data_IF_465100467714
#
_entry.id   IF_465100467714
#
_cell.length_a   1.000
_cell.length_b   1.000
_cell.length_c   1.000
_cell.angle_alpha   90.00
_cell.angle_beta   90.00
_cell.angle_gamma   90.00
#
_symmetry.space_group_name_H-M   'P 1'
#
loop_
_entity.id
_entity.type
_entity.pdbx_description
1 polymer ?
#
# COMPACT_ATOMS: atom_id res chain seq x y z
N UNK A 1 18.93 55.80 23.79
CA UNK A 1 18.45 55.07 25.46
C UNK A 1 17.46 53.85 24.87
N UNK A 2 17.89 52.32 24.85
CA UNK A 2 16.84 50.92 24.50
C UNK A 2 16.27 50.87 25.84
N UNK A 3 15.25 51.45 25.63
CA UNK A 3 14.21 50.14 27.20
C UNK A 3 13.83 48.63 26.76
N UNK A 4 13.96 47.96 27.82
CA UNK A 4 14.14 46.79 27.67
C UNK A 4 12.45 46.83 27.80
N UNK A 5 12.16 45.69 26.92
CA UNK A 5 10.74 45.46 26.81
C UNK A 5 11.07 44.16 27.35
N UNK A 6 10.01 43.59 28.68
CA UNK A 6 10.06 42.41 29.23
C UNK A 6 9.45 41.35 28.00
N UNK A 7 9.80 41.01 27.14
CA UNK A 7 9.05 40.20 26.63
C UNK A 7 8.81 38.88 27.08
N UNK A 8 7.19 38.50 27.13
CA UNK A 8 7.12 36.83 27.66
C UNK A 8 7.58 36.19 26.42
N UNK A 9 8.40 36.70 25.41
CA UNK A 9 8.83 35.75 24.08
C UNK A 9 10.23 35.41 24.67
N UNK A 10 11.19 34.56 24.49
CA UNK A 10 12.65 34.58 24.15
C UNK A 10 13.04 34.28 22.66
N UNK A 11 13.98 35.20 22.43
CA UNK A 11 14.55 34.92 20.77
C UNK A 11 14.97 33.70 20.73
N UNK A 12 14.78 33.11 19.69
CA UNK A 12 15.74 31.48 20.06
C UNK A 12 16.44 31.49 18.28
N UNK A 13 16.40 32.53 17.68
CA UNK A 13 17.05 32.60 16.22
C UNK A 13 17.14 33.69 15.54
N UNK A 14 18.11 34.11 15.41
CA UNK A 14 18.26 35.81 14.12
C UNK A 14 18.50 35.84 12.90
N UNK A 15 18.66 36.46 12.07
CA UNK A 15 19.18 37.19 11.34
C UNK A 15 18.93 38.55 10.58
N UNK A 16 20.31 39.15 11.06
CA UNK A 16 20.23 40.72 10.75
C UNK A 16 21.07 41.35 9.62
N UNK A 17 20.40 41.49 8.54
CA UNK A 17 20.84 42.08 7.15
C UNK A 17 20.92 44.08 7.07
N UNK A 18 22.04 44.17 6.95
CA UNK A 18 21.84 45.50 6.10
C UNK A 18 22.30 45.57 4.31
N UNK A 19 20.99 46.45 3.90
CA UNK A 19 21.29 47.34 3.00
C UNK A 19 20.79 48.87 3.04
N UNK A 20 21.84 49.39 1.56
CA UNK A 20 21.84 50.66 1.58
C UNK A 20 20.88 51.27 0.81
N UNK A 21 19.55 52.37 1.07
CA UNK A 21 18.73 53.01 0.25
C UNK A 21 19.65 53.64 -0.80
N UNK A 22 18.63 54.03 -1.83
CA UNK A 22 19.69 54.91 -2.49
C UNK A 22 19.93 56.60 -2.13
N UNK A 23 20.13 56.46 -1.15
CA UNK A 23 20.38 58.42 -0.50
C UNK A 23 21.67 57.68 0.48
N UNK A 24 22.09 56.18 0.34
CA UNK A 24 23.45 55.77 1.09
C UNK A 24 23.04 55.59 2.66
N UNK A 25 21.76 56.10 3.03
CA UNK A 25 21.59 55.35 4.05
C UNK A 25 21.42 54.04 4.56
N UNK A 26 21.57 53.23 5.53
CA UNK A 26 21.61 52.21 6.03
C UNK A 26 20.18 51.58 5.94
N UNK A 27 19.32 50.80 5.55
CA UNK A 27 17.92 49.91 5.96
C UNK A 27 18.59 48.69 6.55
N UNK A 28 17.79 48.69 7.59
CA UNK A 28 17.76 47.71 8.30
C UNK A 28 16.72 46.29 7.99
N UNK A 29 17.28 44.48 7.84
CA UNK A 29 16.52 43.57 7.08
C UNK A 29 16.61 42.86 8.74
N UNK A 30 15.70 42.34 9.57
CA UNK A 30 15.71 41.37 10.44
C UNK A 30 14.89 40.26 10.74
N UNK A 31 14.76 39.15 10.80
CA UNK A 31 14.09 38.40 10.96
C UNK A 31 14.42 37.35 12.47
N UNK A 32 13.32 36.85 13.32
CA UNK A 32 13.59 37.40 14.47
C UNK A 32 12.53 35.84 14.30
N UNK A 33 13.20 34.56 15.00
CA UNK A 33 12.31 33.61 15.86
C UNK A 33 12.55 33.53 17.15
N UNK A 34 11.20 33.83 17.54
CA UNK A 34 10.30 34.14 18.95
C UNK A 34 9.66 32.52 19.82
N UNK A 35 10.02 32.40 20.78
CA UNK A 35 9.71 31.49 21.52
C UNK A 35 8.15 31.36 21.51
N UNK A 36 7.78 30.20 21.24
CA UNK A 36 5.96 29.62 21.52
C UNK A 36 5.03 30.86 20.17
N UNK A 37 3.54 30.63 20.26
CA UNK A 37 2.67 31.20 18.83
C UNK A 37 2.80 32.56 19.06
N UNK A 38 3.26 33.51 18.27
CA UNK A 38 2.94 34.60 18.11
C UNK A 38 1.77 34.82 17.29
N UNK A 39 0.97 34.93 17.72
CA UNK A 39 -0.53 35.53 16.15
C UNK A 39 -0.46 36.76 15.49
N UNK A 40 0.39 36.78 14.35
CA UNK A 40 0.20 37.36 13.24
C UNK A 40 0.97 37.16 12.29
N UNK A 41 -0.04 37.12 11.23
CA UNK A 41 -0.42 36.62 9.60
C UNK A 41 1.23 37.53 9.36
N UNK A 42 2.53 36.84 8.32
CA UNK A 42 2.72 36.86 6.83
C UNK A 42 3.04 35.59 6.59
N UNK A 43 2.91 34.82 5.18
CA UNK A 43 3.35 33.84 4.80
C UNK A 43 4.32 34.00 4.18
N UNK A 44 5.50 35.15 3.96
CA UNK A 44 6.73 35.17 3.89
C UNK A 44 8.08 35.06 4.48
N UNK A 45 7.95 33.93 5.82
CA UNK A 45 9.22 33.87 6.68
C UNK A 45 10.18 33.53 5.88
N UNK A 46 9.78 32.60 4.98
CA UNK A 46 11.31 31.87 4.13
C UNK A 46 11.85 32.85 2.77
N UNK A 47 11.04 33.41 2.33
CA UNK A 47 11.59 34.58 1.81
C UNK A 47 12.38 36.16 2.56
N UNK A 48 11.78 36.20 3.65
CA UNK A 48 12.67 37.15 4.50
C UNK A 48 13.88 36.85 4.69
N UNK A 49 14.43 35.44 4.75
CA UNK A 49 15.65 34.57 5.68
C UNK A 49 16.88 34.29 4.16
N UNK A 50 15.91 34.55 3.06
CA UNK A 50 16.53 34.22 1.62
C UNK A 50 16.95 35.71 1.30
N UNK A 51 16.21 37.06 1.96
CA UNK A 51 16.46 38.04 1.70
C UNK A 51 17.38 39.02 1.99
N UNK A 52 17.85 38.48 3.28
CA UNK A 52 18.74 38.97 4.13
C UNK A 52 19.93 38.34 4.11
N UNK A 53 19.97 37.01 3.43
CA UNK A 53 21.28 36.19 2.95
C UNK A 53 21.59 36.81 1.75
N UNK A 54 20.73 37.33 0.64
CA UNK A 54 21.44 37.85 -1.11
C UNK A 54 22.28 39.03 -0.78
N UNK A 55 22.69 39.87 0.19
CA UNK A 55 23.54 40.65 0.00
C UNK A 55 24.76 40.24 0.67
N UNK A 56 24.73 38.67 1.25
CA UNK A 56 26.29 38.48 2.02
C UNK A 56 26.78 39.17 3.21
N UNK A 57 26.24 40.38 3.71
CA UNK A 57 26.45 41.04 4.94
C UNK A 57 25.65 40.98 5.32
N UNK A 58 25.30 39.67 6.12
CA UNK A 58 24.53 39.39 7.29
C UNK A 58 25.28 39.11 9.00
N UNK A 59 24.57 39.46 9.89
CA UNK A 59 24.83 38.23 11.27
C UNK A 59 23.72 37.60 11.38
N UNK A 60 24.23 36.37 12.02
CA UNK A 60 23.00 35.15 12.48
C UNK A 60 23.37 34.28 13.84
N UNK A 61 22.69 34.30 14.75
CA UNK A 61 22.89 33.61 15.79
C UNK A 61 21.66 33.03 16.33
N UNK A 62 21.74 32.24 17.69
CA UNK A 62 21.05 31.26 18.01
C UNK A 62 21.44 30.00 17.74
N UNK A 63 20.26 28.71 18.48
CA UNK A 63 20.20 27.35 17.87
C UNK A 63 19.41 27.50 16.94
N UNK A 64 20.44 27.19 15.76
CA UNK A 64 19.67 27.19 14.32
C UNK A 64 18.27 26.72 14.19
N UNK A 65 17.07 27.07 14.11
CA UNK A 65 15.96 26.78 14.35
C UNK A 65 16.20 26.15 12.68
N UNK A 66 16.20 24.59 13.24
CA UNK A 66 15.95 23.60 12.48
C UNK A 66 15.58 23.81 11.06
N UNK A 67 15.87 24.70 9.98
CA UNK A 67 15.37 24.63 8.63
C UNK A 67 14.35 23.27 8.32
N UNK A 68 13.05 23.05 9.30
CA UNK A 68 12.25 21.94 8.71
C UNK A 68 12.04 22.08 7.50
N UNK A 69 12.63 20.55 7.03
CA UNK A 69 12.59 20.42 5.29
C UNK A 69 11.04 20.55 5.05
N UNK A 70 10.21 21.83 4.18
CA UNK A 70 8.88 21.38 4.23
C UNK A 70 8.40 19.55 3.96
N UNK A 71 7.24 19.36 3.94
CA UNK A 71 6.87 17.78 4.03
C UNK A 71 6.71 17.36 2.47
N UNK A 72 6.32 18.55 1.49
CA UNK A 72 6.65 18.31 0.45
C UNK A 72 7.84 17.88 -0.58
N UNK A 73 9.03 18.40 -0.37
CA UNK A 73 10.45 18.61 -0.07
C UNK A 73 10.72 16.65 0.25
N UNK A 74 10.37 16.58 1.72
CA UNK A 74 10.28 15.04 2.41
C UNK A 74 9.93 13.90 1.56
N UNK A 75 8.66 14.33 0.88
CA UNK A 75 7.68 13.54 -0.16
C UNK A 75 9.13 13.14 -1.41
N UNK A 76 9.56 13.92 -1.58
CA UNK A 76 10.34 13.85 -3.29
C UNK A 76 11.57 13.44 -2.94
N UNK A 77 11.98 13.91 -2.21
CA UNK A 77 13.69 13.06 -1.94
C UNK A 77 13.11 11.41 -0.91
N UNK A 78 12.86 11.41 -0.14
CA UNK A 78 12.67 10.17 0.93
C UNK A 78 12.59 8.48 -0.56
N UNK A 79 13.31 8.39 -0.82
CA UNK A 79 13.35 6.64 -1.42
C UNK A 79 12.97 5.26 -0.54
N UNK A 80 13.01 5.34 0.71
CA UNK A 80 12.29 4.84 1.33
C UNK A 80 11.27 4.92 2.59
N UNK A 81 10.77 3.77 2.87
CA UNK A 81 9.89 4.52 4.25
C UNK A 81 10.63 4.68 5.45
N UNK A 82 11.80 4.44 5.69
CA UNK A 82 12.77 4.29 6.35
C UNK A 82 13.27 5.65 6.68
N UNK A 83 13.63 6.39 5.77
CA UNK A 83 14.03 7.71 4.92
C UNK A 83 13.03 8.42 5.68
N UNK A 84 11.96 7.73 4.44
CA UNK A 84 10.72 8.96 4.56
C UNK A 84 10.21 9.25 6.21
N UNK A 85 10.17 7.93 7.24
CA UNK A 85 9.84 8.20 8.47
C UNK A 85 10.43 9.08 9.28
N UNK A 86 11.82 8.56 9.07
CA UNK A 86 13.37 9.64 9.83
C UNK A 86 13.56 11.10 9.69
N UNK A 87 13.09 11.22 8.38
CA UNK A 87 12.98 12.61 7.65
C UNK A 87 11.69 13.28 8.77
N UNK A 88 10.29 12.49 8.51
CA UNK A 88 9.49 13.46 9.43
C UNK A 88 9.57 13.33 11.06
N UNK A 89 10.28 12.61 11.77
CA UNK A 89 10.66 12.50 13.11
C UNK A 89 11.80 13.52 13.93
N UNK A 90 12.67 13.70 12.27
CA UNK A 90 13.74 14.86 12.64
C UNK A 90 12.97 16.10 11.96
N UNK A 91 12.07 16.56 10.79
CA UNK A 91 11.68 17.98 10.92
C UNK A 91 10.14 17.86 11.17
N UNK A 92 9.51 16.95 11.62
CA UNK A 92 7.91 17.24 12.01
C UNK A 92 7.35 16.08 12.51
N UNK A 93 8.31 16.40 14.22
CA UNK A 93 8.08 15.40 15.06
C UNK A 93 6.58 15.47 15.80
N UNK A 94 5.87 16.71 15.79
CA UNK A 94 5.04 16.54 16.68
C UNK A 94 3.58 16.04 15.13
N UNK A 95 3.79 16.91 13.97
CA UNK A 95 2.94 16.27 12.97
C UNK A 95 2.64 14.98 12.90
N UNK A 96 3.88 14.58 12.91
CA UNK A 96 4.05 13.17 13.00
C UNK A 96 3.17 12.26 14.34
N UNK A 97 3.28 13.00 15.47
CA UNK A 97 2.43 12.17 16.55
C UNK A 97 1.45 12.32 16.30
N UNK A 98 0.89 13.55 15.71
CA UNK A 98 -0.49 14.30 15.69
C UNK A 98 -1.74 13.07 14.58
N UNK A 99 -0.92 12.69 13.69
CA UNK A 99 -1.22 12.42 12.30
C UNK A 99 -0.64 11.06 12.21
N UNK A 100 -0.44 10.38 13.33
CA UNK A 100 0.73 9.23 13.37
C UNK A 100 0.31 8.61 12.06
N UNK A 101 -1.31 7.90 12.08
CA UNK A 101 -2.02 7.08 11.26
C UNK A 101 -1.77 7.43 9.57
N UNK A 102 -2.12 8.42 9.48
CA UNK A 102 -2.06 9.17 8.31
C UNK A 102 -0.87 8.86 7.22
N UNK A 103 0.09 9.27 7.90
CA UNK A 103 1.58 9.78 7.83
C UNK A 103 2.31 7.87 7.48
N UNK A 104 1.83 7.34 8.27
CA UNK A 104 2.02 5.85 8.22
C UNK A 104 1.52 5.04 7.31
N UNK A 105 0.03 5.68 6.41
CA UNK A 105 -0.49 5.33 5.73
C UNK A 105 -0.17 5.18 4.65
N UNK A 106 0.76 6.56 4.71
CA UNK A 106 1.23 7.36 3.33
C UNK A 106 2.59 6.33 2.51
N UNK A 107 3.20 6.20 4.02
CA UNK A 107 4.73 5.52 3.94
C UNK A 107 4.58 4.34 3.38
N UNK A 108 2.99 3.14 3.79
CA UNK A 108 3.28 2.18 3.35
C UNK A 108 2.37 1.77 2.36
N UNK A 109 2.27 2.96 1.54
CA UNK A 109 1.53 2.68 0.35
C UNK A 109 2.66 3.64 -0.42
N UNK A 110 3.21 4.41 -0.63
CA UNK A 110 4.80 4.80 -1.13
C UNK A 110 5.18 4.04 -1.36
N UNK A 111 5.84 3.37 -0.25
CA UNK A 111 7.03 2.26 -0.54
C UNK A 111 6.40 1.30 -0.57
N UNK A 112 5.68 0.90 -1.00
CA UNK A 112 4.93 -0.88 -0.75
C UNK A 112 6.02 -1.73 -1.87
N UNK A 113 6.44 -2.61 -1.28
CA UNK A 113 7.03 -3.35 -1.86
C UNK A 113 6.64 -3.93 -3.19
N UNK A 114 7.50 -3.90 -4.54
CA UNK A 114 6.55 -4.74 -5.54
C UNK A 114 6.37 -5.78 -5.05
N UNK A 115 5.04 -6.27 -5.72
CA UNK A 115 4.50 -7.82 -5.50
C UNK A 115 5.58 -8.65 -5.92
N UNK A 116 6.14 -9.87 -5.30
CA UNK A 116 6.88 -10.74 -6.14
C UNK A 116 6.14 -11.45 -6.81
N UNK A 117 6.57 -11.51 -8.18
CA UNK A 117 5.92 -12.80 -9.00
C UNK A 117 6.29 -13.91 -9.02
N UNK A 118 5.34 -14.72 -8.88
CA UNK A 118 5.41 -16.10 -8.65
C UNK A 118 6.43 -17.19 -9.89
N UNK A 119 7.80 -16.91 -9.39
CA UNK A 119 8.12 -18.10 -10.12
C UNK A 119 8.06 -19.62 -9.86
N UNK A 120 7.46 -20.21 -10.94
CA UNK A 120 7.54 -22.07 -10.34
C UNK A 120 8.52 -22.77 -10.65
N UNK A 121 8.79 -22.98 -9.24
CA UNK A 121 10.32 -24.50 -9.05
C UNK A 121 10.45 -25.30 -9.86
N UNK A 122 9.02 -25.96 -11.05
CA UNK A 122 8.94 -26.95 -12.30
C UNK A 122 9.00 -26.16 -13.29
N UNK A 123 9.51 -26.83 -14.06
CA UNK A 123 10.00 -26.89 -15.47
C UNK A 123 8.33 -26.34 -16.27
N UNK A 124 7.68 -26.25 -17.09
CA UNK A 124 6.93 -26.02 -18.16
C UNK A 124 6.84 -27.35 -18.17
N UNK A 125 5.55 -27.34 -18.51
CA UNK A 125 5.10 -29.12 -19.22
C UNK A 125 5.86 -30.22 -18.10
N UNK A 126 6.06 -29.86 -16.88
CA UNK A 126 6.87 -30.72 -15.87
C UNK A 126 5.36 -31.46 -15.05
N UNK A 127 4.28 -31.43 -15.49
CA UNK A 127 3.42 -31.20 -14.76
C UNK A 127 2.27 -32.42 -15.24
N UNK A 128 2.20 -33.09 -14.71
CA UNK A 128 0.85 -34.79 -15.27
C UNK A 128 -0.18 -34.66 -14.87
N UNK A 129 -1.03 -33.89 -15.31
CA UNK A 129 -2.43 -33.46 -14.53
C UNK A 129 -3.39 -34.46 -15.32
N UNK A 130 -4.61 -34.72 -14.14
CA UNK A 130 -5.58 -35.62 -14.89
C UNK A 130 -6.19 -34.66 -16.05
N UNK A 131 -6.84 -35.61 -16.94
CA UNK A 131 -7.71 -35.18 -18.32
C UNK A 131 -8.82 -34.06 -18.10
N UNK A 132 -9.30 -34.10 -16.75
CA UNK A 132 -10.63 -33.20 -16.22
C UNK A 132 -10.32 -31.91 -15.61
N UNK A 133 -8.57 -31.98 -15.37
CA UNK A 133 -8.43 -30.58 -15.01
C UNK A 133 -7.45 -29.45 -16.58
N UNK A 134 -6.80 -30.34 -17.56
CA UNK A 134 -6.85 -30.07 -18.34
C UNK A 134 -7.70 -29.61 -19.28
N UNK A 135 -8.78 -30.21 -19.47
CA UNK A 135 -10.26 -28.95 -20.06
C UNK A 135 -10.94 -28.54 -19.48
N UNK A 136 -10.78 -28.42 -17.53
CA UNK A 136 -11.27 -27.10 -17.12
C UNK A 136 -10.29 -26.09 -17.37
N UNK A 137 -8.90 -26.23 -17.57
CA UNK A 137 -8.22 -24.82 -17.72
C UNK A 137 -8.69 -24.49 -19.14
N UNK A 138 -8.92 -25.65 -20.37
CA UNK A 138 -9.15 -24.84 -21.53
C UNK A 138 -10.58 -23.83 -21.68
N UNK A 139 -11.47 -24.90 -21.12
CA UNK A 139 -12.90 -23.75 -21.00
C UNK A 139 -13.27 -22.58 -20.04
N UNK A 140 -12.34 -22.58 -19.30
CA UNK A 140 -12.79 -21.68 -18.43
C UNK A 140 -11.57 -20.71 -17.73
N UNK A 141 -10.18 -20.73 -18.04
CA UNK A 141 -9.25 -19.81 -18.40
C UNK A 141 -8.89 -19.24 -19.59
N UNK A 142 -8.50 -20.45 -20.45
CA UNK A 142 -8.13 -19.93 -22.29
C UNK A 142 -9.36 -19.54 -22.77
N UNK A 143 -10.33 -20.07 -22.91
CA UNK A 143 -11.97 -19.62 -23.78
C UNK A 143 -12.59 -18.37 -22.86
N UNK A 144 -12.18 -17.92 -21.74
CA UNK A 144 -12.43 -16.64 -21.15
C UNK A 144 -14.40 -16.52 -21.12
N UNK A 145 -14.84 -17.34 -21.11
CA UNK A 145 -16.07 -17.64 -20.83
C UNK A 145 -17.23 -16.15 -20.21
N UNK A 146 -18.28 -15.42 -20.36
CA UNK A 146 -18.99 -14.23 -19.38
C UNK A 146 -18.73 -15.06 -17.76
N UNK A 147 -19.43 -16.56 -17.76
CA UNK A 147 -19.41 -16.62 -16.51
C UNK A 147 -18.62 -18.44 -16.45
N UNK A 148 -17.22 -18.42 -16.13
CA UNK A 148 -16.54 -19.74 -15.90
C UNK A 148 -17.13 -20.51 -14.71
N UNK A 149 -16.94 -21.89 -14.32
CA UNK A 149 -16.69 -22.62 -13.86
C UNK A 149 -15.93 -22.64 -12.71
N UNK A 150 -15.97 -22.35 -11.36
CA UNK A 150 -14.83 -22.67 -10.75
C UNK A 150 -14.75 -24.20 -10.28
N UNK A 151 -12.95 -24.19 -10.00
CA UNK A 151 -12.04 -25.38 -9.62
C UNK A 151 -12.38 -25.39 -8.03
N UNK A 152 -12.57 -26.75 -7.58
CA UNK A 152 -12.46 -27.34 -6.10
C UNK A 152 -11.39 -28.27 -6.34
N UNK A 153 -9.90 -28.15 -6.13
CA UNK A 153 -8.93 -29.48 -5.98
C UNK A 153 -8.83 -29.85 -4.77
N UNK A 154 -9.08 -31.04 -4.75
CA UNK A 154 -8.75 -31.66 -3.00
C UNK A 154 -7.62 -32.94 -3.49
N UNK A 155 -6.98 -32.98 -2.45
CA UNK A 155 -5.59 -33.50 -2.55
C UNK A 155 -4.66 -33.42 -1.00
N UNK A 156 -3.75 -34.86 -0.52
CA UNK A 156 -2.96 -34.29 0.11
C UNK A 156 -2.29 -33.13 0.46
N UNK A 157 -1.25 -32.99 1.23
CA UNK A 157 -0.57 -32.16 1.52
C UNK A 157 0.77 -32.73 0.33
N UNK A 158 1.52 -31.92 -0.29
CA UNK A 158 2.99 -32.56 -1.13
C UNK A 158 2.36 -32.95 -2.33
N UNK A 159 1.33 -32.74 -2.83
CA UNK A 159 0.83 -33.48 -4.33
C UNK A 159 1.05 -32.28 -5.47
N UNK A 160 1.68 -31.34 -4.69
CA UNK A 160 1.62 -30.51 -5.96
C UNK A 160 1.14 -29.40 -6.47
N UNK A 161 -0.15 -29.26 -5.70
CA UNK A 161 -1.83 -28.30 -5.50
C UNK A 161 -1.32 -27.40 -6.35
N UNK A 162 -0.99 -26.20 -5.23
CA UNK A 162 -0.33 -25.01 -4.98
C UNK A 162 0.73 -24.43 -5.93
N UNK A 163 1.43 -25.53 -6.27
CA UNK A 163 2.62 -24.75 -7.47
C UNK A 163 2.05 -25.28 -8.80
N UNK A 164 1.12 -25.87 -9.28
CA UNK A 164 -0.02 -26.37 -10.44
C UNK A 164 -0.73 -25.21 -10.77
N UNK A 165 -1.32 -24.97 -9.59
CA UNK A 165 -2.31 -23.88 -9.69
C UNK A 165 -1.99 -22.44 -9.75
N UNK A 166 -0.95 -21.72 -9.36
CA UNK A 166 -0.14 -21.30 -9.72
C UNK A 166 0.89 -20.99 -10.95
N UNK A 167 0.99 -21.96 -11.60
CA UNK A 167 1.52 -22.03 -12.90
C UNK A 167 0.62 -21.60 -13.61
N UNK A 168 -0.63 -21.71 -13.87
CA UNK A 168 -1.51 -21.33 -14.84
C UNK A 168 -1.39 -20.13 -15.71
N UNK A 169 -0.99 -18.92 -15.05
CA UNK A 169 -0.93 -17.80 -15.55
C UNK A 169 -1.13 -16.34 -14.60
N UNK A 170 -1.58 -15.33 -15.07
CA UNK A 170 -1.65 -14.15 -13.32
C UNK A 170 -2.48 -14.35 -12.78
N UNK A 171 -2.31 -14.46 -11.37
CA UNK A 171 -3.53 -14.90 -10.41
C UNK A 171 -3.17 -14.19 -9.33
N UNK A 172 -4.22 -13.68 -8.78
CA UNK A 172 -4.83 -13.86 -7.51
C UNK A 172 -4.11 -14.59 -6.43
N UNK A 173 -3.49 -14.40 -5.53
CA UNK A 173 -3.39 -15.52 -4.33
C UNK A 173 -3.56 -15.04 -3.07
N UNK A 174 -4.31 -16.02 -2.59
CA UNK A 174 -4.61 -15.84 -1.13
C UNK A 174 -4.54 -17.26 -0.64
N UNK A 175 -4.26 -17.33 0.70
CA UNK A 175 -3.87 -18.24 1.45
C UNK A 175 -3.97 -17.61 2.87
N UNK A 176 -4.65 -18.59 3.79
CA UNK A 176 -5.52 -18.61 4.32
C UNK A 176 -6.83 -17.82 5.11
N UNK A 177 -6.54 -16.64 4.33
CA UNK A 177 -7.91 -15.78 4.30
C UNK A 177 -7.90 -14.67 3.35
N UNK A 178 -9.15 -14.59 3.30
CA UNK A 178 -9.74 -13.67 1.85
C UNK A 178 -8.95 -11.90 2.12
N UNK A 179 -8.37 -11.26 1.01
CA UNK A 179 -8.01 -10.72 1.38
C UNK A 179 -8.07 -9.92 -0.42
N UNK A 180 -9.10 -9.19 -0.07
CA UNK A 180 -9.43 -8.46 -1.25
C UNK A 180 -8.96 -7.04 -1.59
N UNK A 181 -8.12 -6.42 -0.52
CA UNK A 181 -7.17 -5.48 -1.15
C UNK A 181 -6.03 -6.01 -2.33
N UNK A 182 -5.92 -7.60 -2.00
CA UNK A 182 -5.16 -8.26 -3.54
C UNK A 182 -5.62 -7.94 -4.91
N UNK A 183 -6.70 -7.72 -4.83
CA UNK A 183 -7.31 -7.72 -6.06
C UNK A 183 -6.74 -7.24 -7.37
N UNK A 184 -6.28 -7.71 -8.38
CA UNK A 184 -6.10 -7.34 -9.62
C UNK A 184 -6.81 -7.55 -11.10
N UNK A 185 -7.45 -6.95 -12.00
CA UNK A 185 -8.40 -7.06 -12.67
C UNK A 185 -7.36 -7.53 -14.49
N UNK A 186 -6.23 -7.34 -14.35
CA UNK A 186 -5.31 -8.52 -15.00
C UNK A 186 -5.45 -9.75 -15.20
N UNK A 187 -5.72 -10.10 -13.55
CA UNK A 187 -5.52 -11.65 -13.12
C UNK A 187 -6.48 -12.28 -13.83
N UNK A 188 -6.24 -13.51 -14.62
CA UNK A 188 -7.56 -14.46 -15.39
C UNK A 188 -7.85 -15.44 -14.36
N UNK A 189 -6.90 -15.53 -13.23
CA UNK A 189 -8.51 -16.43 -12.32
C UNK A 189 -7.77 -16.20 -10.45
N UNK A 190 -8.51 -16.47 -9.63
CA UNK A 190 -8.10 -16.53 -8.00
C UNK A 190 -7.81 -17.78 -7.68
N UNK A 191 -6.70 -18.28 -6.92
CA UNK A 191 -6.09 -18.84 -6.24
C UNK A 191 -6.38 -19.27 -4.77
N UNK A 192 -7.50 -19.46 -4.33
CA UNK A 192 -7.54 -19.74 -2.82
C UNK A 192 -6.90 -20.86 -2.26
N UNK A 193 -5.60 -20.90 -1.59
CA UNK A 193 -4.79 -22.21 -0.59
C UNK A 193 -5.28 -21.79 0.48
N UNK A 194 -5.52 -23.12 0.81
CA UNK A 194 -5.55 -23.31 2.65
C UNK A 194 -6.86 -22.74 3.35
N UNK A 195 -7.86 -21.93 2.92
CA UNK A 195 -8.74 -21.13 3.24
C UNK A 195 -9.80 -22.11 4.04
N UNK A 196 -9.63 -21.96 5.36
CA UNK A 196 -10.76 -22.50 6.32
C UNK A 196 -12.04 -21.89 5.90
N UNK A 197 -13.10 -22.75 5.89
CA UNK A 197 -14.96 -23.14 5.85
C UNK A 197 -14.73 -21.26 6.41
N UNK A 198 -14.93 -21.17 7.95
CA UNK A 198 -15.28 -20.14 8.61
C UNK A 198 -14.64 -18.64 7.91
N UNK A 199 -13.49 -19.10 7.65
CA UNK A 199 -13.08 -17.54 6.87
C UNK A 199 -14.04 -17.30 5.31
N UNK A 200 -13.87 -18.93 4.67
CA UNK A 200 -14.46 -18.30 3.61
C UNK A 200 -16.57 -17.88 3.26
N UNK A 201 -17.12 -18.50 4.64
CA UNK A 201 -18.53 -18.48 4.97
C UNK A 201 -18.51 -16.47 5.66
N UNK A 202 -17.88 -16.23 6.00
CA UNK A 202 -17.61 -15.11 7.13
C UNK A 202 -18.59 -13.51 6.91
N UNK A 203 -18.48 -13.53 5.38
CA UNK A 203 -19.09 -12.23 4.64
C UNK A 203 -20.05 -12.91 3.51
N UNK A 204 -20.33 -14.15 3.58
CA UNK A 204 -21.13 -14.45 2.32
C UNK A 204 -20.80 -14.38 0.85
N UNK A 205 -19.29 -13.80 0.47
CA UNK A 205 -18.85 -13.15 -0.55
C UNK A 205 -18.16 -13.79 -1.03
N UNK A 206 -18.14 -15.78 -0.99
CA UNK A 206 -17.31 -16.56 -1.31
C UNK A 206 -17.85 -16.96 -2.27
N UNK A 207 -19.51 -16.91 -2.40
CA UNK A 207 -20.29 -17.58 -3.35
C UNK A 207 -20.41 -16.59 -4.69
N UNK A 208 -20.15 -14.88 -4.45
CA UNK A 208 -20.39 -14.04 -5.69
C UNK A 208 -18.49 -14.32 -6.58
N UNK A 209 -17.93 -14.53 -5.64
CA UNK A 209 -16.21 -15.17 -5.99
C UNK A 209 -16.20 -16.37 -6.69
N UNK A 210 -16.26 -17.04 -5.89
CA UNK A 210 -16.29 -18.90 -6.55
C UNK A 210 -17.17 -19.41 -7.66
N UNK A 211 -18.87 -18.11 -7.73
CA UNK A 211 -19.79 -18.10 -9.04
C UNK A 211 -19.26 -17.41 -10.25
N UNK A 212 -18.20 -16.57 -9.75
CA UNK A 212 -17.44 -15.66 -11.38
C UNK A 212 -18.81 -14.81 -11.90
N UNK A 213 -19.16 -13.98 -10.56
CA UNK A 213 -19.97 -13.10 -10.99
C UNK A 213 -19.47 -11.71 -11.77
N UNK A 214 -19.71 -10.97 -12.99
CA UNK A 214 -19.10 -10.43 -13.35
C UNK A 214 -18.69 -9.06 -12.69
N UNK A 215 -19.97 -8.65 -11.75
CA UNK A 215 -19.46 -7.58 -10.77
C UNK A 215 -20.28 -7.63 -9.28
N UNK A 216 -19.53 -7.38 -8.43
CA UNK A 216 -20.05 -7.36 -6.85
C UNK A 216 -19.02 -6.67 -5.79
N UNK A 217 -19.92 -6.19 -4.93
CA UNK A 217 -19.53 -5.52 -3.87
C UNK A 217 -18.58 -5.80 -2.88
N UNK A 218 -17.98 -5.84 -2.34
CA UNK A 218 -17.10 -6.72 -1.15
C UNK A 218 -16.81 -5.59 -0.12
N UNK A 219 -17.25 -5.70 1.34
CA UNK A 219 -17.04 -4.73 2.06
C UNK A 219 -15.58 -5.49 3.16
N UNK A 220 -14.14 -5.28 3.57
CA UNK A 220 -13.48 -5.71 4.16
C UNK A 220 -13.62 -5.10 5.71
N UNK A 221 -13.61 -5.47 6.88
CA UNK A 221 -13.44 -5.25 7.77
C UNK A 221 -12.51 -4.31 7.76
N UNK A 222 -13.08 -2.69 8.60
CA UNK A 222 -12.67 -1.00 8.77
C UNK A 222 -12.62 -0.85 7.49
N UNK A 223 -13.01 -1.38 6.51
CA UNK A 223 -12.17 -1.08 5.13
C UNK A 223 -13.73 -0.20 4.68
N UNK A 224 -13.57 0.59 3.33
CA UNK A 224 -14.63 0.84 2.51
C UNK A 224 -15.38 -0.24 1.80
N UNK A 225 -16.16 0.27 0.84
CA UNK A 225 -16.64 -0.45 -0.15
C UNK A 225 -15.99 -0.68 -1.19
N UNK A 226 -15.85 -1.90 -1.66
CA UNK A 226 -15.03 -1.55 -3.16
C UNK A 226 -15.69 -2.61 -4.30
N UNK A 227 -16.06 -1.95 -5.20
CA UNK A 227 -16.32 -2.83 -6.05
C UNK A 227 -15.51 -3.85 -6.66
N UNK A 228 -16.06 -4.90 -6.99
CA UNK A 228 -14.96 -6.27 -7.83
C UNK A 228 -15.05 -6.36 -9.23
N UNK A 229 -14.94 -6.30 -10.36
CA UNK A 229 -14.71 -6.49 -11.48
C UNK A 229 -14.64 -8.01 -11.68
N UNK A 230 -15.34 -8.78 -11.27
CA UNK A 230 -15.24 -10.37 -11.36
C UNK A 230 -15.11 -10.95 -12.63
N UNK A 231 -15.92 -11.93 -13.14
CA UNK A 231 -16.22 -12.75 -14.14
C UNK A 231 -15.24 -13.59 -14.47
N UNK A 232 -14.18 -14.31 -13.39
CA UNK A 232 -13.20 -14.88 -13.70
C UNK A 232 -13.33 -15.95 -13.13
N UNK A 233 -12.68 -17.31 -13.01
CA UNK A 233 -13.17 -18.22 -12.29
C UNK A 233 -12.10 -18.52 -10.97
N UNK A 234 -12.41 -18.94 -9.91
CA UNK A 234 -11.70 -19.97 -8.50
C UNK A 234 -11.18 -20.91 -8.70
N UNK A 235 -9.64 -21.01 -8.46
CA UNK A 235 -9.49 -22.69 -8.20
C UNK A 235 -9.32 -22.55 -6.76
N UNK A 236 -9.69 -23.55 -5.83
CA UNK A 236 -9.83 -23.06 -4.26
C UNK A 236 -9.15 -24.76 -3.93
N UNK A 237 -8.29 -24.57 -3.22
CA UNK A 237 -7.15 -26.21 -3.03
C UNK A 237 -7.56 -26.32 -1.32
N UNK A 238 -8.13 -27.43 -1.32
CA UNK A 238 -8.39 -28.01 -0.25
C UNK A 238 -7.34 -29.69 0.64
N UNK A 239 -7.20 -29.89 1.58
CA UNK A 239 -6.74 -31.22 1.85
C UNK A 239 -7.91 -31.95 2.20
N UNK A 240 -9.29 -32.05 2.38
CA UNK A 240 -10.21 -32.82 2.92
C UNK A 240 -10.75 -32.40 1.79
N UNK A 241 -12.08 -33.21 1.54
CA UNK A 241 -13.29 -33.10 0.41
C UNK A 241 -14.27 -32.50 1.92
N UNK A 242 -14.56 -30.98 1.65
CA UNK A 242 -15.58 -30.11 2.17
C UNK A 242 -16.40 -30.46 1.56
N UNK A 243 -17.65 -30.27 1.90
CA UNK A 243 -18.51 -29.84 1.07
C UNK A 243 -18.98 -28.62 1.80
N UNK A 244 -18.86 -27.32 1.11
CA UNK A 244 -19.10 -25.95 1.51
C UNK A 244 -21.17 -25.75 2.04
N UNK A 245 -21.49 -26.29 0.65
CA UNK A 245 -23.05 -26.11 0.95
C UNK A 245 -23.90 -26.90 -0.82
N UNK A 246 -24.55 -27.48 -0.55
CA UNK A 246 -25.41 -27.51 -1.74
C UNK A 246 -24.91 -26.60 -2.86
N UNK A 247 -24.48 -25.32 -2.89
CA UNK A 247 -24.38 -24.58 -3.97
C UNK A 247 -23.74 -24.72 -4.77
N UNK A 248 -22.46 -25.34 -3.90
CA UNK A 248 -20.99 -25.76 -4.78
C UNK A 248 -21.36 -27.06 -5.60
N UNK A 249 -21.81 -28.16 -5.58
CA UNK A 249 -22.08 -28.76 -6.44
C UNK A 249 -22.83 -28.49 -7.82
N UNK A 250 -23.32 -27.40 -8.12
CA UNK A 250 -23.67 -26.86 -9.13
C UNK A 250 -22.86 -25.83 -9.60
N UNK A 251 -22.39 -25.12 -9.40
CA UNK A 251 -21.22 -24.17 -9.19
C UNK A 251 -19.90 -24.16 -9.62
N UNK A 252 -19.32 -25.27 -9.36
CA UNK A 252 -17.96 -25.75 -9.65
C UNK A 252 -17.76 -27.36 -9.79
N UNK A 253 -16.33 -27.17 -10.08
CA UNK A 253 -15.82 -28.49 -10.85
C UNK A 253 -15.15 -29.37 -9.87
N UNK A 254 -15.37 -30.32 -9.46
CA UNK A 254 -14.59 -30.48 -7.66
C UNK A 254 -13.99 -32.01 -8.47
N UNK A 255 -12.64 -31.86 -8.38
CA UNK A 255 -12.14 -32.72 -9.11
C UNK A 255 -10.67 -33.56 -7.21
N UNK A 256 -10.92 -34.49 -7.31
CA UNK A 256 -10.00 -35.08 -6.11
C UNK A 256 -9.01 -35.95 -6.52
N UNK A 257 -7.70 -35.68 -6.36
CA UNK A 257 -6.37 -35.79 -6.93
C UNK A 257 -5.90 -37.34 -6.04
N UNK A 258 -6.49 -37.08 -4.68
CA UNK A 258 -5.98 -37.92 -3.33
C UNK A 258 -4.41 -37.96 -3.11
N UNK A 259 -3.60 -38.99 -3.08
CA UNK A 259 -2.32 -38.72 -3.08
C UNK A 259 -1.35 -38.53 -4.22
N UNK A 260 -1.83 -38.58 -5.96
CA UNK A 260 -1.41 -38.67 -6.61
C UNK A 260 -0.62 -36.92 -6.80
N UNK A 261 0.64 -36.87 -6.88
CA UNK A 261 1.26 -35.98 -7.49
C UNK A 261 1.28 -35.27 -8.41
N UNK A 262 0.93 -33.82 -9.04
CA UNK A 262 1.12 -33.43 -10.39
C UNK A 262 1.87 -32.89 -10.79
N UNK A 263 3.09 -33.87 -10.30
CA UNK A 263 4.61 -33.38 -11.14
C UNK A 263 5.42 -34.66 -11.17
N UNK A 264 5.68 -34.67 -12.08
CA UNK A 264 7.34 -36.04 -12.17
C UNK A 264 8.46 -35.73 -11.45
#
# INVERSE_FOLDING_TARGET
MLRCLCSPFVVESYVVATELHEDGTPHIHCYLSLSGKVDKLSPRCADVIAYCRKGGNYVEGGIDSVVRRPIGTIMVESRSREEFIGSMETDHPEFLLRSFRSVMGYADHRFAPVPRVFESPYLAGSFVVPQVLVVWIQVNIVSRPGRPMSLVLIGHSRTGKSSWARSLGPHIYMQKRINWDKWNDEASYVFLDDVPRDELVRYNNWKVLMGAQEEYEVRQSYGRVKTINGGIPCIFCLNENVLLDNWDSYNMVRVDIGRQKLYL
#
